data_IF_286925170527
#
_entry.id   IF_286925170527
#
_cell.length_a   1.000
_cell.length_b   1.000
_cell.length_c   1.000
_cell.angle_alpha   90.00
_cell.angle_beta   90.00
_cell.angle_gamma   90.00
#
_symmetry.space_group_name_H-M   'P 1'
#
loop_
_entity.id
_entity.type
_entity.pdbx_description
1 polymer ?
#
# COMPACT_ATOMS: atom_id res chain seq x y z
N UNK A 1 31.88 -18.36 49.16
CA UNK A 1 30.39 -17.95 48.89
C UNK A 1 29.69 -16.48 48.46
N UNK A 2 29.96 -15.82 49.60
CA UNK A 2 29.52 -14.25 48.83
C UNK A 2 30.05 -13.75 47.66
N UNK A 3 31.58 -14.25 47.84
CA UNK A 3 32.10 -13.51 46.10
C UNK A 3 31.62 -14.48 45.14
N UNK A 4 31.27 -16.03 44.97
CA UNK A 4 30.74 -16.13 43.99
C UNK A 4 29.49 -15.79 43.49
N UNK A 5 28.44 -15.34 44.72
CA UNK A 5 27.15 -14.61 44.29
C UNK A 5 27.15 -13.40 43.93
N UNK A 6 28.31 -12.90 44.07
CA UNK A 6 28.48 -11.36 43.34
C UNK A 6 29.18 -11.51 41.94
N UNK A 7 29.66 -12.43 41.43
CA UNK A 7 30.12 -12.86 40.26
C UNK A 7 29.25 -13.19 39.59
N UNK A 8 27.98 -14.10 39.90
CA UNK A 8 27.15 -14.35 39.17
C UNK A 8 26.18 -13.37 38.84
N UNK A 9 26.21 -11.94 39.81
CA UNK A 9 25.09 -10.89 39.63
C UNK A 9 25.74 -10.15 38.48
N UNK A 10 26.65 -10.25 38.55
CA UNK A 10 27.94 -9.10 37.38
C UNK A 10 27.49 -10.03 35.52
N UNK A 11 27.69 -10.89 35.63
CA UNK A 11 27.30 -11.92 34.60
C UNK A 11 25.80 -12.22 34.28
N UNK A 12 25.15 -11.91 35.29
CA UNK A 12 23.58 -11.81 34.81
C UNK A 12 23.27 -10.56 34.26
N UNK A 13 24.03 -9.54 34.46
CA UNK A 13 23.45 -8.02 33.93
C UNK A 13 24.02 -7.64 32.25
N UNK A 14 24.87 -8.99 31.77
CA UNK A 14 25.35 -8.78 30.35
C UNK A 14 24.86 -9.38 29.89
N UNK A 15 23.66 -10.29 30.04
CA UNK A 15 22.45 -11.06 29.05
C UNK A 15 21.37 -10.45 28.91
N UNK A 16 21.00 -9.04 29.33
CA UNK A 16 20.06 -7.92 28.83
C UNK A 16 20.56 -7.58 27.49
N UNK A 17 20.20 -8.42 26.18
CA UNK A 17 19.80 -7.37 25.24
C UNK A 17 19.17 -7.44 24.89
N UNK A 18 18.98 -5.30 25.34
CA UNK A 18 18.47 -4.53 24.48
C UNK A 18 18.14 -4.51 23.11
N UNK A 19 17.15 -4.93 22.55
CA UNK A 19 16.89 -5.29 21.21
C UNK A 19 17.95 -3.91 20.54
N UNK A 20 18.54 -3.83 19.50
CA UNK A 20 19.24 -2.68 18.97
C UNK A 20 18.56 -1.49 18.39
N UNK A 21 18.97 -0.57 18.00
CA UNK A 21 17.98 0.42 17.14
C UNK A 21 17.28 0.26 16.31
N UNK A 22 18.36 -0.40 15.47
CA UNK A 22 18.48 -0.98 13.98
C UNK A 22 17.45 -2.37 13.96
N UNK A 23 17.45 -2.95 14.71
CA UNK A 23 16.76 -4.25 14.43
C UNK A 23 15.24 -4.05 14.90
N UNK A 24 14.65 -2.53 15.60
CA UNK A 24 13.59 -2.38 15.90
C UNK A 24 13.17 -1.61 14.55
N UNK A 25 14.03 -0.72 14.44
CA UNK A 25 13.41 -0.54 12.92
C UNK A 25 13.02 -0.78 12.11
N UNK A 26 14.07 -2.31 12.05
CA UNK A 26 13.56 -3.13 10.42
C UNK A 26 12.29 -3.47 10.79
N UNK A 27 12.18 -4.33 11.86
CA UNK A 27 10.87 -4.76 12.41
C UNK A 27 10.07 -3.73 12.77
N UNK A 28 9.92 -2.47 12.89
CA UNK A 28 8.73 -1.71 12.28
C UNK A 28 8.66 -1.57 11.00
N UNK A 29 9.68 -1.79 10.25
CA UNK A 29 9.42 -1.38 8.69
C UNK A 29 9.02 -2.56 8.03
N UNK A 30 9.38 -3.91 8.76
CA UNK A 30 8.56 -4.73 7.96
C UNK A 30 6.93 -4.99 8.30
N UNK A 31 7.21 -4.27 9.51
CA UNK A 31 5.29 -4.50 9.55
C UNK A 31 4.46 -3.27 8.80
N UNK A 32 4.57 -2.17 9.03
CA UNK A 32 4.79 -0.86 8.21
C UNK A 32 4.28 -0.83 6.54
N UNK A 33 5.73 -2.10 5.96
CA UNK A 33 5.52 -2.68 4.67
C UNK A 33 4.48 -3.85 4.50
N UNK A 34 4.19 -4.58 5.25
CA UNK A 34 2.47 -5.27 5.42
C UNK A 34 1.57 -4.79 5.46
N UNK A 35 1.31 -3.53 6.27
CA UNK A 35 0.04 -3.00 6.68
C UNK A 35 -0.09 -2.01 5.33
N UNK A 36 0.64 -1.57 4.59
CA UNK A 36 0.70 -0.49 3.35
C UNK A 36 0.23 -1.74 2.11
N UNK A 37 0.70 -3.15 1.95
CA UNK A 37 0.66 -3.49 1.01
C UNK A 37 -0.88 -4.30 1.05
N UNK A 38 -1.45 -4.20 2.37
CA UNK A 38 -2.66 -4.60 2.58
C UNK A 38 -3.78 -3.45 1.92
N UNK A 39 -3.47 -2.36 2.52
CA UNK A 39 -4.16 -0.94 2.28
C UNK A 39 -3.73 -0.87 0.16
N UNK A 40 -2.91 -1.49 -0.05
CA UNK A 40 -2.93 -1.47 -1.62
C UNK A 40 -3.87 -2.41 -2.00
N UNK A 41 -3.72 -3.24 -1.53
CA UNK A 41 -4.37 -4.44 -2.05
C UNK A 41 -6.16 -4.42 -1.72
N UNK A 42 -6.71 -3.81 -0.53
CA UNK A 42 -7.94 -3.38 -0.25
C UNK A 42 -8.23 -2.24 -1.02
N UNK A 43 -7.41 -1.72 -1.34
CA UNK A 43 -7.98 0.23 -2.44
C UNK A 43 -7.99 -0.35 -3.67
N UNK A 44 -6.89 -1.28 -4.16
CA UNK A 44 -7.79 -2.14 -5.57
C UNK A 44 -8.82 -2.60 -5.49
N UNK A 45 -8.90 -3.66 -4.40
CA UNK A 45 -10.02 -4.23 -4.29
C UNK A 45 -11.55 -3.72 -4.21
N UNK A 46 -11.31 -2.53 -3.21
CA UNK A 46 -12.70 -1.83 -3.27
C UNK A 46 -13.16 -0.86 -4.61
N UNK A 47 -12.21 -0.59 -5.31
CA UNK A 47 -12.38 0.27 -6.48
C UNK A 47 -13.13 -0.70 -7.47
N UNK A 48 -12.99 -2.24 -7.67
CA UNK A 48 -13.63 -3.28 -8.21
C UNK A 48 -14.83 -3.38 -7.52
N UNK A 49 -15.18 -3.68 -6.36
CA UNK A 49 -16.00 -3.87 -5.77
C UNK A 49 -17.32 -2.66 -6.11
N UNK A 50 -16.72 -1.38 -6.32
CA UNK A 50 -17.62 -0.27 -6.79
C UNK A 50 -18.31 -0.31 -8.00
N UNK A 51 -17.36 -0.73 -8.95
CA UNK A 51 -17.52 -1.28 -9.94
C UNK A 51 -18.43 -2.13 -10.52
N UNK A 52 -18.24 -3.12 -9.84
CA UNK A 52 -19.54 -4.64 -9.50
C UNK A 52 -20.62 -3.92 -8.82
N UNK A 53 -20.59 -2.94 -7.60
CA UNK A 53 -22.16 -2.61 -7.27
C UNK A 53 -22.57 -1.59 -8.33
N UNK A 54 -21.89 -0.84 -9.09
CA UNK A 54 -22.49 0.17 -10.38
C UNK A 54 -23.33 -1.10 -11.54
N UNK A 55 -22.62 -2.58 -11.90
CA UNK A 55 -22.49 -3.12 -13.17
C UNK A 55 -24.01 -3.82 -12.55
N UNK A 56 -23.70 -3.99 -11.40
CA UNK A 56 -25.49 -4.88 -10.80
C UNK A 56 -26.33 -3.59 -10.47
N UNK A 57 -26.31 -2.89 -10.78
CA UNK A 57 -27.24 -1.46 -10.35
C UNK A 57 -28.00 -1.32 -8.52
N UNK A 58 -26.37 -2.06 -8.51
CA UNK A 58 -26.52 -1.85 -6.28
C UNK A 58 -26.31 -0.02 -5.82
N UNK A 59 -25.38 0.29 -7.08
CA UNK A 59 -24.92 1.62 -6.99
C UNK A 59 -25.40 2.67 -7.92
N UNK A 60 -25.55 3.89 -7.59
CA UNK A 60 -26.15 5.27 -9.11
C UNK A 60 -24.79 5.27 -9.16
N UNK A 61 -25.25 5.69 -10.70
CA UNK A 61 -23.99 6.99 -10.87
C UNK A 61 -23.63 7.87 -10.12
N UNK A 62 -24.37 8.05 -9.00
CA UNK A 62 -23.72 9.68 -7.87
C UNK A 62 -22.81 8.71 -7.34
N UNK A 63 -23.77 7.76 -6.44
CA UNK A 63 -22.73 7.31 -5.42
C UNK A 63 -21.70 6.91 -5.73
N UNK A 64 -21.71 6.34 -6.83
CA UNK A 64 -20.06 6.02 -7.79
C UNK A 64 -19.15 6.82 -8.01
N UNK A 65 -19.46 8.01 -8.41
CA UNK A 65 -19.08 9.10 -8.63
C UNK A 65 -18.24 10.04 -7.06
N UNK A 66 -18.98 9.78 -5.86
CA UNK A 66 -18.67 10.29 -4.89
C UNK A 66 -17.85 8.98 -4.12
N UNK A 67 -18.05 8.09 -4.42
CA UNK A 67 -16.94 7.08 -3.79
C UNK A 67 -15.73 6.72 -4.56
N UNK A 68 -15.14 6.79 -5.95
CA UNK A 68 -14.05 6.61 -6.37
C UNK A 68 -13.60 8.23 -5.99
N UNK A 69 -14.20 9.01 -6.51
CA UNK A 69 -13.24 10.31 -5.82
C UNK A 69 -12.86 10.60 -4.76
N UNK A 70 -13.25 10.09 -3.26
CA UNK A 70 -13.13 9.47 -2.21
C UNK A 70 -11.62 8.65 -2.55
N UNK A 71 -11.71 8.03 -3.18
CA UNK A 71 -10.38 6.72 -3.06
C UNK A 71 -9.42 7.76 -3.72
N UNK A 72 -9.37 8.61 -4.90
CA UNK A 72 -8.51 9.24 -5.04
C UNK A 72 -8.15 10.43 -4.94
N UNK A 73 -8.94 10.61 -3.86
CA UNK A 73 -8.08 11.95 -2.94
C UNK A 73 -7.51 11.29 -1.66
N UNK A 74 -7.68 10.24 -1.45
CA UNK A 74 -7.32 9.27 -0.48
C UNK A 74 -5.87 8.85 -1.06
N UNK A 75 -5.62 8.48 -2.04
CA UNK A 75 -4.14 8.11 -3.16
C UNK A 75 -3.45 9.44 -3.49
N UNK A 76 -4.38 10.32 -3.53
CA UNK A 76 -3.56 11.49 -3.52
C UNK A 76 -2.59 12.04 -2.55
N UNK A 77 -3.08 12.33 -1.34
CA UNK A 77 -2.88 12.43 0.36
C UNK A 77 -1.75 11.37 0.40
N UNK A 78 -1.90 10.52 0.01
CA UNK A 78 -0.83 9.25 0.49
C UNK A 78 0.48 9.21 -0.52
N UNK A 79 0.31 9.57 -1.71
CA UNK A 79 1.49 9.59 -3.06
C UNK A 79 2.46 10.93 -2.67
N UNK A 80 1.48 12.11 -1.93
CA UNK A 80 2.19 13.43 -1.89
C UNK A 80 3.11 12.86 -0.38
N UNK A 81 2.50 12.40 0.47
CA UNK A 81 3.38 11.95 1.73
C UNK A 81 4.49 11.19 1.44
N UNK A 82 4.38 9.74 0.63
CA UNK A 82 5.05 8.96 0.60
C UNK A 82 6.78 9.75 -0.24
N UNK A 83 6.08 10.36 -1.18
CA UNK A 83 7.25 11.08 -1.88
C UNK A 83 7.55 11.86 -1.49
N UNK A 84 7.04 12.68 -0.56
CA UNK A 84 8.00 13.54 0.61
C UNK A 84 8.70 12.56 1.43
N UNK A 85 8.54 11.71 2.37
CA UNK A 85 9.26 10.75 2.63
C UNK A 85 10.94 10.16 1.89
N UNK A 86 9.92 9.69 0.75
CA UNK A 86 11.79 9.70 -0.19
C UNK A 86 12.61 11.04 -0.62
N UNK A 87 12.06 11.71 -0.81
CA UNK A 87 12.79 13.19 -1.46
C UNK A 87 13.36 13.49 0.13
N UNK A 88 12.62 13.55 1.28
CA UNK A 88 13.39 14.02 2.42
C UNK A 88 14.93 13.08 2.91
N UNK A 89 14.96 11.51 2.50
CA UNK A 89 15.75 10.84 3.12
C UNK A 89 15.39 9.84 4.07
N UNK A 90 14.45 9.59 4.01
CA UNK A 90 13.91 8.92 5.37
C UNK A 90 13.70 7.50 5.56
N UNK A 91 14.46 6.86 4.33
CA UNK A 91 14.71 5.48 4.41
C UNK A 91 16.07 5.16 3.94
N UNK A 92 16.67 4.26 4.78
CA UNK A 92 18.34 4.64 4.90
C UNK A 92 18.66 3.41 3.80
N UNK A 93 17.51 2.41 3.15
CA UNK A 93 18.12 1.11 2.15
C UNK A 93 17.49 1.22 1.32
N UNK A 94 18.21 1.25 0.06
CA UNK A 94 17.75 1.47 -1.28
C UNK A 94 16.25 0.34 -1.29
N UNK A 95 16.01 -0.77 -1.19
CA UNK A 95 15.19 -1.44 -1.14
C UNK A 95 13.81 -0.88 -0.53
N UNK A 96 13.85 0.04 0.85
CA UNK A 96 12.78 0.20 1.03
C UNK A 96 12.20 1.73 0.02
N UNK A 97 13.07 2.32 -0.23
CA UNK A 97 13.42 3.76 -1.28
C UNK A 97 12.48 2.87 -2.76
N UNK A 98 12.77 1.92 -3.15
CA UNK A 98 12.09 1.46 -4.39
C UNK A 98 10.71 0.86 -3.61
N UNK A 99 10.44 0.08 -3.06
CA UNK A 99 9.39 -0.20 -2.17
C UNK A 99 7.96 0.69 -2.02
N UNK A 100 8.76 1.81 -1.72
CA UNK A 100 7.68 3.33 -1.31
C UNK A 100 7.16 3.91 -2.85
N UNK A 101 8.32 3.84 -3.78
CA UNK A 101 8.43 4.37 -5.40
C UNK A 101 7.71 3.63 -5.94
N UNK A 102 7.59 2.08 -5.66
CA UNK A 102 6.57 1.34 -6.61
C UNK A 102 4.78 1.31 -5.67
N UNK A 103 4.72 1.69 -4.58
CA UNK A 103 3.48 2.04 -3.88
C UNK A 103 2.80 2.97 -4.23
N UNK A 104 3.94 4.20 -4.63
CA UNK A 104 3.59 5.35 -5.67
C UNK A 104 2.92 5.56 -6.40
N UNK A 105 3.64 4.48 -7.75
CA UNK A 105 3.15 4.09 -8.70
C UNK A 105 2.10 3.26 -9.19
N UNK A 106 1.43 2.55 -7.99
CA UNK A 106 0.40 1.94 -7.72
C UNK A 106 -0.79 2.76 -7.39
N UNK A 107 -0.90 3.43 -6.77
CA UNK A 107 -1.72 4.61 -6.15
C UNK A 107 -1.75 5.75 -7.07
N UNK A 108 -1.04 5.96 -7.95
CA UNK A 108 -1.37 6.87 -9.58
C UNK A 108 -1.99 5.79 -10.55
N UNK A 109 -1.90 4.47 -10.65
CA UNK A 109 -2.60 3.39 -11.25
C UNK A 109 -4.20 2.78 -10.72
N UNK A 110 -3.90 3.47 -9.37
CA UNK A 110 -5.54 2.95 -8.97
C UNK A 110 -6.19 4.13 -9.08
N UNK A 111 -5.67 5.60 -9.62
CA UNK A 111 -6.47 6.93 -9.70
C UNK A 111 -6.87 6.54 -11.09
N UNK A 112 -5.83 6.02 -12.20
CA UNK A 112 -6.53 6.12 -13.10
C UNK A 112 -7.62 4.91 -13.30
N UNK A 113 -7.71 3.78 -12.97
CA UNK A 113 -8.26 3.16 -12.72
C UNK A 113 -10.24 3.63 -12.48
N UNK A 114 -9.96 4.26 -11.67
CA UNK A 114 -11.12 5.02 -11.07
C UNK A 114 -11.70 5.62 -11.93
N UNK A 115 -10.84 6.77 -12.41
CA UNK A 115 -11.17 7.86 -13.67
C UNK A 115 -11.78 7.06 -14.92
N UNK A 116 -11.24 6.07 -15.71
CA UNK A 116 -11.29 5.26 -15.76
C UNK A 116 -12.83 4.44 -15.79
N UNK A 117 -12.75 4.18 -14.81
CA UNK A 117 -14.47 3.69 -14.54
C UNK A 117 -15.06 4.63 -14.68
N UNK A 118 -15.21 5.98 -13.84
CA UNK A 118 -16.03 7.27 -13.94
C UNK A 118 -15.99 7.60 -15.42
N UNK A 119 -15.41 7.53 -16.31
CA UNK A 119 -15.82 7.57 -17.96
C UNK A 119 -16.77 6.55 -18.50
N UNK A 120 -16.49 4.94 -18.31
CA UNK A 120 -17.87 4.40 -18.26
C UNK A 120 -19.08 4.35 -17.31
N UNK A 121 -19.09 4.79 -16.66
CA UNK A 121 -20.61 5.71 -15.85
C UNK A 121 -20.95 6.71 -16.55
N UNK A 122 -19.84 8.11 -16.86
CA UNK A 122 -20.45 8.64 -17.96
C UNK A 122 -20.96 8.11 -19.30
N UNK A 123 -20.58 7.96 -19.81
CA UNK A 123 -20.54 7.21 -21.40
C UNK A 123 -20.25 5.77 -21.89
N UNK A 124 -21.19 4.65 -21.33
CA UNK A 124 -20.75 3.16 -21.62
C UNK A 124 -20.29 3.15 -23.20
N UNK A 125 -18.93 3.30 -23.55
CA UNK A 125 -18.61 2.36 -24.73
C UNK A 125 -17.50 1.58 -24.59
N UNK A 126 -16.88 0.62 -25.78
CA UNK A 126 -15.98 -0.55 -25.66
C UNK A 126 -15.04 -0.04 -25.28
N UNK A 127 -14.30 1.51 -25.77
CA UNK A 127 -13.45 2.42 -25.51
C UNK A 127 -13.12 1.99 -24.31
N UNK A 128 -14.17 2.62 -23.41
CA UNK A 128 -13.66 3.35 -22.35
C UNK A 128 -13.71 1.55 -21.30
N UNK A 129 -14.27 0.89 -21.29
CA UNK A 129 -14.69 -0.71 -20.81
C UNK A 129 -13.59 -1.33 -21.01
N UNK A 130 -12.33 -1.17 -22.15
CA UNK A 130 -11.29 -2.24 -22.37
C UNK A 130 -10.22 -1.23 -21.78
N UNK A 131 -10.03 0.41 -21.55
CA UNK A 131 -9.06 1.22 -21.22
C UNK A 131 -9.08 0.59 -19.41
N UNK A 132 -10.08 0.56 -18.99
CA UNK A 132 -10.51 0.11 -17.23
C UNK A 132 -9.84 -1.01 -17.29
N UNK A 133 -9.80 -2.23 -18.11
CA UNK A 133 -9.74 -3.44 -17.83
C UNK A 133 -8.58 -3.57 -17.94
N UNK A 134 -7.76 -2.91 -19.33
CA UNK A 134 -5.87 -2.87 -19.13
C UNK A 134 -5.45 -2.49 -17.96
N UNK A 135 -6.40 -1.29 -17.51
CA UNK A 135 -5.69 -0.69 -16.40
C UNK A 135 -5.77 -1.15 -15.45
N UNK A 136 -6.66 -1.90 -15.11
CA UNK A 136 -7.18 -2.78 -13.81
C UNK A 136 -6.24 -4.07 -13.51
N UNK A 137 -5.79 -4.43 -14.69
CA UNK A 137 -5.23 -5.80 -15.03
C UNK A 137 -4.10 -5.44 -14.89
N UNK A 138 -3.39 -4.49 -15.78
CA UNK A 138 -1.77 -4.06 -14.98
C UNK A 138 -1.81 -3.74 -13.88
N UNK A 139 -2.56 -2.88 -13.03
CA UNK A 139 -2.75 -2.65 -11.65
C UNK A 139 -2.24 -4.06 -10.48
N UNK A 140 -2.94 -5.06 -11.27
CA UNK A 140 -3.12 -6.34 -10.38
C UNK A 140 -1.97 -6.72 -10.92
N UNK A 141 -1.08 -7.15 -11.91
CA UNK A 141 0.39 -7.29 -11.98
C UNK A 141 1.10 -6.95 -11.32
N UNK A 142 1.18 -5.58 -10.75
CA UNK A 142 2.12 -4.76 -10.24
C UNK A 142 2.22 -5.01 -9.33
N UNK A 143 0.77 -4.76 -8.44
CA UNK A 143 0.32 -5.39 -7.06
C UNK A 143 0.62 -6.84 -6.86
N UNK A 144 0.39 -7.89 -7.55
CA UNK A 144 0.45 -9.07 -6.71
C UNK A 144 2.11 -9.47 -7.13
N UNK A 145 3.00 -9.12 -7.57
CA UNK A 145 4.55 -8.74 -8.01
C UNK A 145 4.73 -7.96 -6.59
N UNK A 146 4.62 -6.76 -6.03
CA UNK A 146 4.67 -6.28 -4.73
C UNK A 146 4.56 -6.86 -3.59
N UNK A 147 3.29 -7.87 -3.56
CA UNK A 147 3.06 -8.33 -2.77
C UNK A 147 3.93 -9.91 -2.27
N UNK A 148 4.50 -10.54 -3.60
CA UNK A 148 5.19 -11.52 -3.87
C UNK A 148 3.84 -12.98 -4.05
N UNK A 149 2.63 -12.21 -4.70
CA UNK A 149 1.65 -13.16 -4.47
C UNK A 149 2.03 -13.64 -6.01
N UNK A 150 1.91 -15.15 -6.25
CA UNK A 150 2.02 -16.03 -7.48
C UNK A 150 0.75 -15.51 -8.78
N UNK A 151 0.84 -15.01 -9.70
CA UNK A 151 -0.11 -15.29 -10.64
C UNK A 151 -0.39 -16.64 -10.99
#
# INVERSE_FOLDING_TARGET
MKKIFLACLLAASLHSFPQTCEEREDKLLGVMGSLSAGFLYNTYGLIGSIADGYGYDAYTAATVTDLLNAQKKLADNMIVLLEKMVSEGAFKDKADNEYVLSSVSLLKGFKTQADLFLSIVKNKTQKNIDAYDDQRNKNWRDLSKLMGVKE
#
